data_IF_310909774956
#
_entry.id   IF_310909774956
#
_cell.length_a   1.000
_cell.length_b   1.000
_cell.length_c   1.000
_cell.angle_alpha   90.00
_cell.angle_beta   90.00
_cell.angle_gamma   90.00
#
_symmetry.space_group_name_H-M   'P 1'
#
loop_
_entity.id
_entity.type
_entity.pdbx_description
1 polymer ?
#
# COMPACT_ATOMS: atom_id res chain seq x y z
N UNK A 1 -5.24 57.47 -2.82
CA UNK A 1 -6.10 56.69 -2.55
C UNK A 1 -5.80 55.33 -3.66
N UNK A 2 -5.17 54.59 -3.58
CA UNK A 2 -4.58 53.37 -4.43
C UNK A 2 -3.85 51.98 -3.44
N UNK A 3 -4.20 51.79 -2.81
CA UNK A 3 -3.71 50.72 -2.12
C UNK A 3 -5.00 49.63 -1.67
N UNK A 4 -6.31 49.80 -2.19
CA UNK A 4 -7.77 49.14 -1.83
C UNK A 4 -7.29 47.64 -2.90
N UNK A 5 -6.20 48.42 -4.38
CA UNK A 5 -6.50 46.92 -5.72
C UNK A 5 -5.45 46.29 -5.45
N UNK A 6 -4.35 46.58 -4.49
CA UNK A 6 -2.90 45.80 -4.52
C UNK A 6 -3.36 44.67 -3.19
N UNK A 7 -4.30 45.06 -2.12
CA UNK A 7 -4.90 43.41 -1.26
C UNK A 7 -6.31 42.97 -1.85
N UNK A 8 -6.68 43.27 -2.48
CA UNK A 8 -7.08 42.42 -4.05
C UNK A 8 -7.14 41.62 -4.65
N UNK A 9 -5.79 41.50 -5.27
CA UNK A 9 -4.81 41.00 -6.12
C UNK A 9 -4.29 39.83 -5.23
N UNK A 10 -3.85 40.33 -4.00
CA UNK A 10 -3.14 38.82 -2.98
C UNK A 10 -4.27 38.23 -2.30
N UNK A 11 -5.34 38.60 -2.36
CA UNK A 11 -6.68 37.46 -1.67
C UNK A 11 -6.73 36.27 -3.37
N UNK A 12 -7.01 36.87 -4.22
CA UNK A 12 -7.09 35.99 -5.42
C UNK A 12 -5.74 34.68 -5.51
N UNK A 13 -4.62 34.83 -5.26
CA UNK A 13 -3.53 34.35 -5.09
C UNK A 13 -3.50 32.99 -4.22
N UNK A 14 -4.61 32.98 -3.06
CA UNK A 14 -4.64 31.98 -2.15
C UNK A 14 -5.37 31.09 -1.97
N UNK A 15 -6.14 30.98 -3.55
CA UNK A 15 -6.79 30.03 -3.71
C UNK A 15 -6.27 29.09 -4.62
N UNK A 16 -4.98 29.15 -5.16
CA UNK A 16 -4.28 28.33 -6.08
C UNK A 16 -3.42 26.95 -5.38
N UNK A 17 -3.22 27.07 -4.31
CA UNK A 17 -2.75 26.21 -2.78
C UNK A 17 -3.60 24.94 -2.97
N UNK A 18 -3.79 24.50 -4.05
CA UNK A 18 -4.47 22.90 -3.71
C UNK A 18 -3.20 21.75 -3.81
N UNK A 19 -3.11 21.88 -2.35
CA UNK A 19 -1.86 20.77 -2.18
C UNK A 19 -2.77 19.19 -2.49
N UNK A 20 -2.71 18.78 -3.19
CA UNK A 20 -3.19 17.61 -4.20
C UNK A 20 -2.62 16.49 -2.82
N UNK A 21 -3.65 16.10 -2.03
CA UNK A 21 -3.11 14.75 -1.28
C UNK A 21 -2.06 13.60 -2.36
N UNK A 22 -1.79 13.00 -1.50
CA UNK A 22 -1.09 11.37 -1.75
C UNK A 22 -2.27 10.86 -2.99
N UNK A 23 -1.84 10.77 -3.81
CA UNK A 23 -2.73 9.91 -4.95
C UNK A 23 -2.67 8.48 -4.47
N UNK A 24 -4.16 8.29 -4.38
CA UNK A 24 -4.54 6.96 -4.03
C UNK A 24 -5.63 6.13 -4.91
N UNK A 25 -5.07 5.67 -6.39
CA UNK A 25 -5.72 4.60 -6.75
C UNK A 25 -5.65 4.03 -6.85
N UNK A 26 -5.94 2.93 -5.49
CA UNK A 26 -6.00 1.61 -4.98
C UNK A 26 -6.33 0.66 -6.00
N UNK A 27 -7.30 1.07 -6.89
CA UNK A 27 -8.17 -0.07 -7.87
C UNK A 27 -7.48 -0.79 -8.44
N UNK A 28 -6.45 -0.12 -9.16
CA UNK A 28 -5.35 -0.54 -10.25
C UNK A 28 -4.46 -1.57 -9.87
N UNK A 29 -4.52 -1.61 -8.32
CA UNK A 29 -3.44 -2.55 -7.52
C UNK A 29 -4.10 -3.53 -6.98
N UNK A 30 -5.16 -3.78 -7.34
CA UNK A 30 -5.87 -5.40 -6.76
C UNK A 30 -5.61 -6.12 -7.46
N UNK A 31 -5.08 -6.45 -8.13
CA UNK A 31 -4.54 -7.38 -9.07
C UNK A 31 -3.24 -7.01 -10.02
N UNK A 32 -2.31 -7.59 -10.53
CA UNK A 32 -1.04 -7.65 -10.74
C UNK A 32 -0.36 -8.55 -9.88
N UNK A 33 1.35 -8.59 -10.95
CA UNK A 33 2.45 -9.33 -10.01
C UNK A 33 3.31 -7.94 -9.73
N UNK A 34 3.66 -8.41 -8.87
CA UNK A 34 4.47 -6.96 -7.66
C UNK A 34 5.71 -7.50 -7.36
N UNK A 35 6.67 -6.92 -7.16
CA UNK A 35 7.87 -7.05 -6.13
C UNK A 35 7.65 -6.40 -4.83
N UNK A 36 7.41 -6.77 -3.67
CA UNK A 36 7.31 -6.36 -2.74
C UNK A 36 8.68 -6.19 -1.68
N UNK A 37 8.78 -5.03 -1.25
CA UNK A 37 10.24 -4.32 -0.53
C UNK A 37 9.49 -4.07 1.08
N UNK A 38 10.07 -4.18 2.27
CA UNK A 38 10.23 -4.06 3.42
C UNK A 38 11.51 -3.90 4.04
N UNK A 39 11.64 -2.78 5.07
CA UNK A 39 13.01 -2.93 5.60
C UNK A 39 12.16 -3.61 7.32
N UNK A 40 12.89 -5.37 7.40
CA UNK A 40 13.17 -5.69 8.72
C UNK A 40 14.02 -5.51 9.24
N UNK A 41 14.45 -5.18 11.00
CA UNK A 41 15.71 -5.15 11.34
C UNK A 41 16.85 -4.13 11.24
N UNK A 42 16.63 -2.98 10.29
CA UNK A 42 17.63 -2.90 9.71
C UNK A 42 18.11 -3.93 7.80
N UNK A 43 17.69 -5.04 7.97
CA UNK A 43 17.90 -5.38 6.51
C UNK A 43 16.46 -5.12 4.99
N UNK A 44 16.73 -4.55 3.95
CA UNK A 44 16.24 -4.78 2.96
C UNK A 44 15.50 -6.44 3.23
N UNK A 45 13.79 -6.74 2.66
CA UNK A 45 14.09 -7.72 2.40
C UNK A 45 12.83 -7.67 1.30
N UNK A 46 12.90 -8.64 0.14
CA UNK A 46 12.19 -8.54 -1.02
C UNK A 46 11.73 -9.88 -1.36
N UNK A 47 10.10 -9.85 -1.69
CA UNK A 47 9.96 -10.89 -2.35
C UNK A 47 8.85 -10.57 -3.35
N UNK A 48 8.60 -11.32 -4.34
CA UNK A 48 7.74 -11.43 -5.81
C UNK A 48 6.27 -12.14 -5.04
N UNK A 49 5.21 -11.53 -5.62
CA UNK A 49 4.00 -12.25 -5.25
C UNK A 49 3.08 -11.60 -6.58
N UNK A 50 2.56 -12.51 -7.12
CA UNK A 50 0.94 -12.30 -8.02
C UNK A 50 -0.14 -12.37 -7.03
N UNK A 51 -0.88 -11.42 -7.01
CA UNK A 51 -2.30 -11.19 -6.55
C UNK A 51 -3.47 -11.50 -8.15
N UNK A 52 -4.56 -12.00 -7.86
CA UNK A 52 -5.37 -12.41 -8.80
C UNK A 52 -6.63 -12.48 -7.95
N UNK A 53 -7.96 -11.78 -8.11
CA UNK A 53 -9.15 -11.97 -7.48
C UNK A 53 -8.48 -12.42 -5.66
N UNK A 54 -9.09 -12.91 -5.31
CA UNK A 54 -9.61 -13.56 -3.92
C UNK A 54 -8.00 -14.42 -3.53
N UNK A 55 -7.11 -14.35 -4.09
CA UNK A 55 -5.64 -15.72 -4.24
C UNK A 55 -4.62 -14.69 -4.09
N UNK A 56 -3.57 -14.80 -3.75
CA UNK A 56 -2.13 -14.32 -3.87
C UNK A 56 -0.92 -15.20 -3.52
N UNK A 57 0.39 -15.53 -4.70
CA UNK A 57 0.68 -16.29 -4.75
C UNK A 57 2.21 -15.95 -4.56
N UNK A 58 2.75 -15.87 -3.09
CA UNK A 58 4.04 -15.13 -3.01
C UNK A 58 5.23 -16.20 -2.87
N UNK A 59 6.48 -15.67 -3.89
CA UNK A 59 7.33 -16.43 -3.56
C UNK A 59 9.09 -15.62 -3.19
N UNK A 60 9.53 -15.90 -1.69
CA UNK A 60 10.21 -15.39 -1.12
C UNK A 60 11.42 -16.12 -1.14
N UNK A 61 12.70 -16.10 -1.70
CA UNK A 61 13.92 -16.75 -1.87
C UNK A 61 13.09 -17.93 -2.30
N UNK A 62 12.65 -18.41 -2.99
CA UNK A 62 12.23 -20.06 -3.90
C UNK A 62 11.39 -20.53 -3.34
N UNK A 63 11.03 -20.23 -1.72
CA UNK A 63 9.67 -20.49 -1.23
C UNK A 63 8.35 -19.61 -1.60
N UNK A 64 7.71 -20.70 -2.31
CA UNK A 64 6.44 -20.67 -2.63
C UNK A 64 5.59 -20.67 -1.41
N UNK A 65 4.46 -19.84 -1.49
CA UNK A 65 3.32 -19.71 -0.52
C UNK A 65 2.09 -19.04 -1.00
N UNK A 66 0.89 -19.22 -0.84
CA UNK A 66 -0.35 -19.01 -0.95
C UNK A 66 -1.35 -18.65 -0.07
N UNK A 67 -2.25 -17.50 -0.14
CA UNK A 67 -2.88 -16.85 0.92
C UNK A 67 -3.91 -16.61 -0.25
N UNK A 68 -5.30 -16.73 0.63
CA UNK A 68 -6.48 -15.82 0.55
C UNK A 68 -6.37 -13.90 1.05
N UNK A 69 -7.07 -13.08 -0.10
CA UNK A 69 -7.11 -11.91 -0.22
C UNK A 69 -8.65 -11.47 -0.08
N UNK A 70 -8.86 -10.60 0.62
CA UNK A 70 -10.22 -10.03 1.72
C UNK A 70 -10.13 -8.91 1.65
N UNK A 71 -10.53 -8.14 0.40
CA UNK A 71 -10.74 -6.87 0.53
C UNK A 71 -12.18 -6.22 1.38
N UNK A 72 -11.44 -5.21 2.47
CA UNK A 72 -12.59 -4.46 3.22
C UNK A 72 -13.40 -3.06 2.32
N UNK A 73 -12.36 -2.17 1.41
CA UNK A 73 -12.55 -1.68 0.65
C UNK A 73 -11.53 -1.30 -0.33
N UNK A 74 -11.25 -0.13 -1.14
CA UNK A 74 -10.75 0.05 -2.84
C UNK A 74 -9.02 -0.23 -1.74
N UNK A 75 -8.52 0.30 -0.93
CA UNK A 75 -7.31 0.48 -0.43
C UNK A 75 -6.92 -0.56 0.72
N UNK A 76 -7.86 -1.00 1.46
CA UNK A 76 -7.85 -2.02 2.71
C UNK A 76 -8.01 -3.33 2.25
N UNK A 77 -7.44 -4.51 2.69
CA UNK A 77 -7.26 -5.90 2.44
C UNK A 77 -6.77 -6.37 3.67
N UNK A 78 -7.50 -8.14 3.98
CA UNK A 78 -7.10 -8.98 4.45
C UNK A 78 -6.43 -10.00 4.07
N UNK A 79 -5.32 -10.20 4.25
CA UNK A 79 -4.49 -11.95 3.98
C UNK A 79 -4.64 -12.65 4.92
N UNK A 80 -4.58 -14.26 4.59
CA UNK A 80 -5.17 -15.19 5.71
C UNK A 80 -3.79 -16.47 4.65
N UNK A 81 -3.48 -17.07 5.00
CA UNK A 81 -2.20 -18.07 4.64
C UNK A 81 -3.36 -19.60 4.56
N UNK A 82 -3.13 -20.07 3.16
CA UNK A 82 -3.48 -21.10 2.82
C UNK A 82 -3.29 -22.39 3.23
N UNK A 83 -1.84 -22.22 3.59
CA UNK A 83 -1.20 -23.42 4.34
C UNK A 83 0.00 -22.92 5.50
N UNK A 84 -0.24 -22.06 6.55
CA UNK A 84 0.14 -21.99 7.21
C UNK A 84 0.92 -22.99 8.06
N UNK A 85 2.68 -23.10 8.40
CA UNK A 85 3.42 -23.72 8.79
C UNK A 85 3.86 -23.58 10.15
N UNK A 86 3.70 -22.46 10.66
CA UNK A 86 3.14 -21.95 12.22
C UNK A 86 2.45 -21.01 12.60
N UNK A 87 2.27 -21.39 13.51
CA UNK A 87 1.04 -20.24 14.49
C UNK A 87 0.76 -18.70 14.37
N UNK A 88 2.36 -18.37 13.98
CA UNK A 88 2.27 -16.83 13.38
C UNK A 88 1.83 -16.57 12.11
N UNK A 89 1.70 -18.04 10.95
CA UNK A 89 1.44 -17.48 9.97
C UNK A 89 0.00 -17.80 9.87
N UNK A 90 -0.54 -18.34 10.68
CA UNK A 90 -2.06 -18.39 10.73
C UNK A 90 -2.65 -17.34 11.09
N UNK A 91 -2.22 -16.41 11.61
CA UNK A 91 -2.75 -14.47 11.94
C UNK A 91 -3.16 -14.00 11.25
N UNK A 92 -4.34 -13.67 10.68
CA UNK A 92 -4.18 -12.91 9.67
C UNK A 92 -3.77 -11.83 9.54
N UNK A 93 -3.24 -10.78 8.22
CA UNK A 93 -2.21 -9.71 8.39
C UNK A 93 -3.36 -8.62 7.28
N UNK A 94 -3.06 -7.58 8.05
CA UNK A 94 -4.15 -6.56 7.57
C UNK A 94 -3.14 -5.60 6.92
N UNK A 95 -3.64 -5.22 5.51
CA UNK A 95 -2.81 -4.09 4.74
C UNK A 95 -3.77 -2.88 4.31
N UNK A 96 -2.78 -1.96 4.50
CA UNK A 96 -3.91 -0.92 4.02
C UNK A 96 -2.97 0.29 2.99
N UNK A 97 -3.03 0.48 1.79
CA UNK A 97 -2.49 1.46 0.37
C UNK A 97 -2.61 2.90 1.31
N UNK A 98 -1.07 3.22 1.70
CA UNK A 98 -0.93 4.59 1.62
C UNK A 98 -1.09 5.97 0.77
N UNK A 99 -0.39 5.23 -0.59
CA UNK A 99 -0.21 5.88 -1.59
C UNK A 99 0.48 5.12 -2.92
N UNK A 100 -0.02 5.97 -3.97
CA UNK A 100 -0.05 4.89 -5.01
C UNK A 100 0.92 6.15 -5.72
N UNK A 101 1.66 5.52 -6.86
CA UNK A 101 2.79 5.96 -7.80
C UNK A 101 1.65 5.22 -9.21
N UNK A 102 2.37 5.88 -10.22
CA UNK A 102 2.04 4.79 -12.09
C UNK A 102 2.70 3.48 -11.97
N UNK A 103 3.73 3.30 -10.67
CA UNK A 103 4.11 1.55 -11.14
C UNK A 103 4.60 1.11 -9.53
N UNK A 104 3.63 1.94 -8.57
CA UNK A 104 4.38 0.88 -7.20
C UNK A 104 3.01 1.76 -6.55
N UNK A 105 2.91 0.98 -5.25
CA UNK A 105 2.12 1.72 -3.96
C UNK A 105 2.99 1.44 -2.62
N UNK A 106 2.85 2.22 -1.77
CA UNK A 106 3.15 2.19 -0.30
C UNK A 106 1.72 1.83 0.35
N UNK A 107 2.73 1.07 1.39
CA UNK A 107 1.32 0.43 2.56
C UNK A 107 1.94 0.39 3.81
N UNK A 108 0.57 0.47 4.54
CA UNK A 108 1.20 -0.62 6.03
C UNK A 108 0.25 -2.07 6.51
N UNK A 109 1.68 -2.71 6.67
CA UNK A 109 1.00 -4.12 7.04
C UNK A 109 1.55 -4.60 8.55
N UNK A 110 0.25 -5.28 8.98
CA UNK A 110 0.44 -5.87 10.34
C UNK A 110 -0.38 -6.82 10.97
N UNK A 111 -0.20 -7.41 11.70
CA UNK A 111 -1.13 -8.20 12.22
C UNK A 111 -2.76 -8.07 12.43
N UNK A 112 -3.79 -8.11 12.12
CA UNK A 112 -5.04 -7.61 12.24
C UNK A 112 -5.74 -6.19 13.34
N UNK A 113 -5.13 -6.53 14.71
CA UNK A 113 -5.28 -5.60 15.33
C UNK A 113 -4.28 -5.37 16.17
N UNK A 114 -2.73 -5.41 15.46
CA UNK A 114 -1.59 -4.85 15.79
C UNK A 114 -1.60 -2.94 15.84
N UNK A 115 -1.07 -2.29 16.99
CA UNK A 115 -0.89 -0.90 17.14
C UNK A 115 0.43 -0.83 16.23
N UNK A 116 1.20 -1.86 16.30
CA UNK A 116 2.22 -1.66 15.68
C UNK A 116 2.34 -1.73 14.25
N UNK A 117 2.63 -1.32 13.07
CA UNK A 117 2.40 -1.52 11.70
C UNK A 117 3.30 -1.46 10.97
N UNK A 118 4.03 -2.25 10.36
CA UNK A 118 5.06 -1.91 9.39
C UNK A 118 5.22 -1.29 7.94
N UNK A 119 5.78 -0.94 7.46
CA UNK A 119 5.61 0.05 5.88
C UNK A 119 6.33 -1.21 4.94
N UNK A 120 5.86 -1.10 3.77
CA UNK A 120 6.11 -1.71 2.46
C UNK A 120 6.19 -0.89 1.57
N UNK A 121 6.75 -1.07 -0.08
CA UNK A 121 6.27 -1.11 -1.25
C UNK A 121 6.28 -2.26 -1.91
N UNK A 122 5.36 -2.19 -2.42
CA UNK A 122 5.21 -2.86 -3.78
C UNK A 122 5.18 -2.23 -5.43
N UNK A 123 6.31 -2.58 -6.07
CA UNK A 123 6.52 -2.04 -7.39
C UNK A 123 5.99 -3.07 -8.48
N UNK A 124 4.98 -2.61 -9.39
CA UNK A 124 4.69 -3.20 -10.48
C UNK A 124 5.07 -3.81 -11.59
N UNK A 125 4.93 -5.35 -11.52
CA UNK A 125 6.41 -6.09 -12.79
C UNK A 125 6.38 -5.58 -14.05
N UNK A 126 4.50 -6.01 -14.68
CA UNK A 126 4.41 -5.54 -16.01
C UNK A 126 2.94 -4.70 -15.58
#
# INVERSE_FOLDING_TARGET
MKWKHVLFSIYTLLFLSCVRGPNRECSQYKNGEFIFKTELNGELQESTFRRFGALEIDDYNGKIDSASVKWINDCEYILKSLNPKSISEKKPLHFKILSTTDSSYTFEYGLLNAENRLIGTAVKLK
#
